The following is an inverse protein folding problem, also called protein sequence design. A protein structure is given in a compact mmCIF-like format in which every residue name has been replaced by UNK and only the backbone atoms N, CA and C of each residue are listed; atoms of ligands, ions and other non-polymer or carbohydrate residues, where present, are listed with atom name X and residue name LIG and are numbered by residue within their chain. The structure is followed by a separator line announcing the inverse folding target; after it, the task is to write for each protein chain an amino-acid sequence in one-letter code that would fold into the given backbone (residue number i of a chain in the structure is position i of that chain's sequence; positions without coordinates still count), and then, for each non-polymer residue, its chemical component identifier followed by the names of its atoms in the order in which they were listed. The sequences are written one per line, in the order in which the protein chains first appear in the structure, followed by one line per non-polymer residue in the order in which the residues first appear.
data_IF_524478177907
#
_entry.id   IF_524478177907
#
_cell.length_a   1.000
_cell.length_b   1.000
_cell.length_c   1.000
_cell.angle_alpha   90.00
_cell.angle_beta   90.00
_cell.angle_gamma   90.00
#
_symmetry.space_group_name_H-M   'P 1'
#
loop_
_entity.id
_entity.type
_entity.pdbx_description
1 polymer ?
#
# COMPACT_ATOMS: atom_id res chain seq x y z
N UNK A 1 15.80 41.80 11.03
CA UNK A 1 15.72 41.23 12.15
C UNK A 1 14.20 40.14 11.71
N UNK A 2 13.33 40.50 10.43
CA UNK A 2 12.44 39.61 9.95
C UNK A 2 12.97 37.77 9.73
N UNK A 3 14.19 38.24 9.35
CA UNK A 3 14.59 36.80 8.82
C UNK A 3 15.18 35.60 9.62
N UNK A 4 15.17 35.74 11.35
CA UNK A 4 15.66 35.23 12.32
C UNK A 4 13.97 34.34 12.72
N UNK A 5 12.72 34.58 12.60
CA UNK A 5 11.86 34.43 12.94
C UNK A 5 11.26 33.06 11.68
N UNK A 6 11.77 33.19 10.66
CA UNK A 6 11.43 32.26 9.95
C UNK A 6 12.33 31.09 9.91
N UNK A 7 13.00 30.91 10.84
CA UNK A 7 13.85 30.00 10.68
C UNK A 7 13.62 29.12 12.30
N UNK A 8 12.65 29.79 13.52
CA UNK A 8 12.05 29.30 14.47
C UNK A 8 10.92 28.20 14.28
N UNK A 9 10.33 28.55 13.43
CA UNK A 9 9.42 27.75 12.90
C UNK A 9 9.18 26.29 12.22
N UNK A 10 10.52 25.79 12.65
CA UNK A 10 10.72 24.22 12.29
C UNK A 10 10.30 23.66 13.82
N UNK A 11 8.78 23.41 13.92
CA UNK A 11 8.25 22.66 14.63
C UNK A 11 9.40 21.54 15.12
N UNK A 12 10.10 21.26 16.29
CA UNK A 12 10.24 19.91 16.17
C UNK A 12 9.07 18.32 15.66
N UNK A 13 9.54 17.87 14.20
CA UNK A 13 8.14 17.44 13.85
C UNK A 13 8.99 16.13 14.33
N UNK A 14 9.10 15.63 14.78
CA UNK A 14 10.13 14.35 15.44
C UNK A 14 10.56 14.41 17.01
N UNK A 15 10.55 13.63 17.61
CA UNK A 15 10.93 13.41 19.15
C UNK A 15 11.98 12.45 18.94
N UNK A 16 12.84 12.25 19.35
CA UNK A 16 13.85 10.85 19.22
C UNK A 16 14.53 10.72 20.74
N UNK A 17 13.99 9.30 21.05
CA UNK A 17 14.29 8.44 22.49
C UNK A 17 15.39 7.82 21.91
N UNK A 18 16.49 7.77 22.03
CA UNK A 18 18.15 7.15 21.87
C UNK A 18 18.03 6.10 22.72
N UNK A 19 17.51 6.59 23.92
CA UNK A 19 17.73 4.90 25.03
C UNK A 19 16.24 4.12 25.22
N UNK A 20 15.69 4.32 24.07
CA UNK A 20 14.13 3.63 24.02
C UNK A 20 13.98 3.13 22.70
N UNK A 21 14.67 3.15 21.24
CA UNK A 21 14.92 2.76 20.10
C UNK A 21 13.45 3.66 19.69
N UNK A 22 12.89 3.95 20.00
CA UNK A 22 11.87 5.07 19.83
C UNK A 22 11.81 6.52 19.16
N UNK A 23 11.11 7.09 17.99
CA UNK A 23 10.99 7.85 17.81
C UNK A 23 9.49 8.13 17.34
N UNK A 24 9.38 9.57 17.93
CA UNK A 24 7.97 10.10 17.67
C UNK A 24 8.00 10.94 16.71
N UNK A 25 6.80 10.72 15.78
CA UNK A 25 6.85 12.17 14.78
C UNK A 25 5.46 12.42 14.80
N UNK A 26 4.44 13.46 13.91
CA UNK A 26 3.94 13.96 14.12
C UNK A 26 2.62 13.03 13.14
N UNK A 27 3.78 13.07 12.08
CA UNK A 27 3.34 12.28 10.94
C UNK A 27 4.48 11.96 10.49
N UNK A 28 3.98 10.97 8.59
CA UNK A 28 4.82 10.33 7.94
C UNK A 28 5.98 11.29 7.52
N UNK A 29 5.13 12.74 6.63
CA UNK A 29 5.99 13.72 6.50
C UNK A 29 7.23 14.31 7.53
N UNK A 30 6.79 14.16 8.37
CA UNK A 30 7.69 14.65 9.54
C UNK A 30 8.90 13.60 9.60
N UNK A 31 8.53 12.25 9.61
CA UNK A 31 9.86 11.15 9.57
C UNK A 31 10.38 11.23 8.12
N UNK A 32 10.48 11.41 7.25
CA UNK A 32 10.69 11.63 6.05
C UNK A 32 12.20 12.48 6.49
N UNK A 33 12.03 13.84 7.43
CA UNK A 33 13.22 14.33 6.99
C UNK A 33 14.62 13.58 8.15
N UNK A 34 14.12 12.66 8.80
CA UNK A 34 14.65 11.67 9.82
C UNK A 34 15.66 10.79 8.89
N UNK A 35 16.97 11.05 9.42
CA UNK A 35 17.67 10.04 8.39
C UNK A 35 18.09 8.27 9.06
N UNK A 36 17.10 7.59 8.31
CA UNK A 36 17.17 6.15 8.95
C UNK A 36 18.32 5.27 8.61
N UNK A 37 19.12 5.34 7.93
CA UNK A 37 20.49 4.76 6.99
C UNK A 37 21.39 4.67 8.16
N UNK A 38 21.39 4.74 9.23
CA UNK A 38 22.11 4.87 10.79
C UNK A 38 21.55 4.13 12.11
N UNK A 39 20.54 4.22 11.93
CA UNK A 39 19.42 4.36 12.74
C UNK A 39 19.41 2.93 13.63
N UNK A 40 19.14 3.13 15.18
CA UNK A 40 19.04 2.52 16.13
C UNK A 40 17.50 2.06 16.41
N UNK A 41 16.79 3.05 15.76
CA UNK A 41 14.93 3.01 16.19
C UNK A 41 14.44 2.00 15.39
N UNK A 42 13.69 0.85 16.32
CA UNK A 42 12.64 -0.02 15.99
C UNK A 42 11.43 0.38 15.35
N UNK A 43 11.12 1.59 16.73
CA UNK A 43 9.72 1.65 16.57
C UNK A 43 9.64 3.03 16.33
N UNK A 44 8.54 3.74 15.20
CA UNK A 44 7.97 4.96 15.20
C UNK A 44 6.51 5.02 15.70
N UNK A 45 6.21 5.84 16.59
CA UNK A 45 4.95 6.43 16.72
C UNK A 45 4.54 7.71 16.01
N UNK A 46 3.41 7.83 15.69
CA UNK A 46 2.87 8.62 14.36
C UNK A 46 1.31 9.11 15.62
N UNK A 47 1.57 10.40 16.03
CA UNK A 47 0.57 11.31 16.32
C UNK A 47 -0.75 11.38 15.56
N UNK A 48 -0.86 11.60 14.02
CA UNK A 48 -1.41 11.41 13.45
C UNK A 48 -1.31 10.92 11.71
N UNK A 49 -2.12 10.18 11.22
CA UNK A 49 -1.73 9.30 9.30
C UNK A 49 -2.12 10.30 8.41
N UNK A 50 -1.50 11.65 8.70
CA UNK A 50 -1.65 12.67 7.68
C UNK A 50 -1.06 11.56 6.09
N UNK A 51 -1.79 12.50 5.07
CA UNK A 51 -0.60 11.62 3.52
C UNK A 51 0.44 12.07 4.03
N UNK A 52 1.37 11.60 2.94
CA UNK A 52 2.65 12.02 2.92
C UNK A 52 2.36 12.78 1.28
N UNK A 53 3.30 13.57 0.96
CA UNK A 53 3.30 13.96 -0.36
C UNK A 53 4.66 13.11 -1.30
N UNK A 54 5.14 12.32 -0.56
CA UNK A 54 6.53 11.42 -1.18
C UNK A 54 6.20 10.26 -0.55
N UNK A 55 7.05 9.50 -1.17
CA UNK A 55 7.12 8.33 -0.71
C UNK A 55 8.35 7.83 0.17
N UNK A 56 7.75 7.54 1.58
CA UNK A 56 8.63 6.99 2.82
C UNK A 56 8.75 6.16 2.47
N UNK A 57 10.47 5.73 2.99
CA UNK A 57 11.33 4.86 3.00
C UNK A 57 11.92 4.29 4.25
N UNK A 58 11.88 3.05 4.85
CA UNK A 58 12.54 3.10 6.12
C UNK A 58 13.16 1.50 5.88
N UNK A 59 14.60 1.30 6.89
CA UNK A 59 14.94 0.37 6.81
C UNK A 59 15.60 -0.18 7.59
N UNK A 60 15.37 0.40 9.05
CA UNK A 60 15.15 0.35 10.21
C UNK A 60 13.67 -0.23 11.17
N UNK A 61 12.75 0.43 10.84
CA UNK A 61 11.30 0.90 11.38
C UNK A 61 10.88 -0.92 11.59
N UNK A 62 10.99 -1.55 12.84
CA UNK A 62 10.03 -3.14 12.69
C UNK A 62 8.86 -2.91 13.49
N UNK A 63 8.09 -1.65 14.33
CA UNK A 63 7.08 -1.19 14.63
C UNK A 63 6.60 0.06 14.69
N UNK A 64 5.47 0.23 14.24
CA UNK A 64 4.66 1.40 13.88
C UNK A 64 3.63 1.35 14.52
N UNK A 65 3.97 2.24 15.64
CA UNK A 65 2.29 2.64 16.39
C UNK A 65 1.82 4.06 15.52
N UNK A 66 0.35 4.01 15.47
CA UNK A 66 0.08 5.08 14.73
C UNK A 66 -1.63 5.42 15.34
N UNK A 67 -1.74 6.99 15.26
CA UNK A 67 -3.11 7.36 16.28
C UNK A 67 -3.71 7.62 14.59
N UNK A 68 -4.90 7.09 14.49
CA UNK A 68 -5.76 7.45 13.27
C UNK A 68 -6.86 7.34 13.86
N UNK A 69 -7.26 8.77 13.41
CA UNK A 69 -8.69 9.27 13.48
C UNK A 69 -9.42 9.25 12.24
N UNK A 70 -9.11 9.49 11.13
CA UNK A 70 -9.97 9.73 9.94
C UNK A 70 -9.88 8.56 8.84
N UNK A 71 -8.50 8.60 8.38
CA UNK A 71 -8.49 7.44 7.26
C UNK A 71 -6.91 7.05 7.28
N UNK A 72 -6.55 5.69 7.03
CA UNK A 72 -4.77 5.90 6.85
C UNK A 72 -4.60 5.87 5.40
N UNK A 73 -3.97 6.58 4.82
CA UNK A 73 -3.44 6.48 3.06
C UNK A 73 -2.79 5.12 2.98
N UNK A 74 -3.84 4.87 1.72
CA UNK A 74 -3.13 3.72 0.34
C UNK A 74 -1.76 3.73 0.33
N UNK A 75 -1.04 2.39 0.67
CA UNK A 75 0.13 1.93 0.33
C UNK A 75 1.17 3.14 1.18
N UNK A 76 0.78 3.30 2.38
CA UNK A 76 1.61 4.46 3.84
C UNK A 76 2.88 3.74 3.86
N UNK A 77 2.76 2.29 4.13
CA UNK A 77 4.04 1.61 4.33
C UNK A 77 4.97 0.42 3.57
N UNK A 78 4.65 0.75 1.87
CA UNK A 78 5.12 -0.05 1.34
C UNK A 78 6.33 -0.38 1.39
N UNK A 79 7.13 1.07 1.34
CA UNK A 79 8.78 0.71 1.44
C UNK A 79 9.01 0.86 2.52
N UNK A 80 9.07 0.00 3.75
CA UNK A 80 9.20 -0.55 4.88
C UNK A 80 9.80 -1.89 5.05
N UNK A 81 11.37 -1.74 4.16
CA UNK A 81 11.99 -3.37 4.37
C UNK A 81 11.41 -3.89 5.55
N UNK A 82 11.89 -3.62 6.95
CA UNK A 82 11.69 -4.54 7.92
C UNK A 82 10.50 -4.01 8.91
N UNK A 83 9.20 -3.71 8.20
CA UNK A 83 8.25 -3.62 9.28
C UNK A 83 7.39 -4.97 9.38
N UNK A 84 7.11 -4.62 10.55
CA UNK A 84 6.88 -6.51 10.71
C UNK A 84 5.02 -6.07 12.10
N UNK A 85 5.26 -5.05 12.09
CA UNK A 85 4.08 -4.58 13.18
C UNK A 85 3.43 -3.92 13.01
N UNK A 86 2.37 -3.05 13.07
CA UNK A 86 1.60 -1.74 12.95
C UNK A 86 0.44 -2.28 13.93
N UNK A 87 0.76 -1.34 14.99
CA UNK A 87 -0.73 -0.82 15.96
C UNK A 87 -1.34 0.41 15.58
N UNK A 88 -3.08 0.06 15.55
CA UNK A 88 -3.56 1.05 15.54
C UNK A 88 -4.39 1.96 16.78
N UNK A 89 -3.29 2.30 17.54
CA UNK A 89 -3.54 2.79 18.95
C UNK A 89 -4.51 4.25 18.79
N UNK A 90 -5.75 4.19 19.60
CA UNK A 90 -6.96 5.04 19.87
C UNK A 90 -7.56 5.55 18.67
N UNK A 91 -7.80 3.83 17.71
CA UNK A 91 -7.85 4.41 16.68
C UNK A 91 -9.68 4.58 16.35
N UNK A 92 -10.42 5.57 15.41
CA UNK A 92 -11.31 5.29 15.58
C UNK A 92 -12.01 5.30 14.02
N UNK A 93 -11.16 4.49 13.33
CA UNK A 93 -11.59 3.88 12.09
C UNK A 93 -13.03 2.74 12.25
N UNK A 94 -13.83 3.32 11.12
CA UNK A 94 -14.91 2.13 11.28
C UNK A 94 -13.93 0.88 9.84
N UNK A 95 -13.72 1.61 8.64
CA UNK A 95 -13.28 1.11 7.80
C UNK A 95 -11.54 1.24 7.39
N UNK A 96 -11.18 0.49 6.96
CA UNK A 96 -9.72 -0.14 7.11
C UNK A 96 -9.21 -0.48 5.04
N UNK A 97 -8.84 0.45 4.33
CA UNK A 97 -8.28 -0.26 2.85
C UNK A 97 -7.27 -0.76 3.17
N UNK A 98 -7.40 -2.70 2.83
CA UNK A 98 -6.46 -3.73 2.79
C UNK A 98 -4.84 -3.15 1.82
N UNK A 99 -4.70 -1.85 1.21
CA UNK A 99 -3.67 -1.31 0.64
C UNK A 99 -3.04 -0.12 1.55
N UNK A 100 -3.60 0.58 2.55
CA UNK A 100 -2.63 1.05 3.19
C UNK A 100 -2.38 0.63 4.22
N UNK A 101 -2.13 -0.61 4.60
CA UNK A 101 -1.26 -1.58 5.42
C UNK A 101 -0.41 -3.37 4.52
N UNK A 102 -0.08 -2.74 2.86
CA UNK A 102 0.66 -3.44 2.25
C UNK A 102 2.05 -3.06 2.74
N UNK A 103 2.83 -4.07 2.79
CA UNK A 103 4.47 -3.97 2.71
C UNK A 103 5.00 -4.72 1.62
N UNK A 104 5.67 -4.20 0.85
CA UNK A 104 6.33 -4.84 -0.35
C UNK A 104 7.19 -6.30 0.37
N UNK A 105 6.61 -7.58 -0.38
CA UNK A 105 7.13 -8.82 -0.11
C UNK A 105 6.86 -9.53 1.63
N UNK A 106 6.01 -8.75 2.37
CA UNK A 106 5.99 -8.96 4.03
C UNK A 106 4.82 -9.10 4.31
N UNK A 107 4.46 -9.76 5.06
CA UNK A 107 2.92 -10.56 6.35
C UNK A 107 2.85 -9.50 7.42
N UNK A 108 2.34 -8.47 7.47
CA UNK A 108 2.57 -7.62 8.96
C UNK A 108 1.38 -8.46 10.23
N UNK A 109 1.68 -7.87 11.17
CA UNK A 109 1.27 -8.36 12.39
C UNK A 109 0.53 -6.83 12.68
N UNK A 110 -0.99 -7.13 12.82
CA UNK A 110 -1.66 -5.32 12.55
C UNK A 110 -2.47 -5.49 13.98
N UNK A 111 -2.19 -4.84 14.84
CA UNK A 111 -2.99 -4.78 15.88
C UNK A 111 -4.07 -3.36 15.87
N UNK A 112 -5.69 -3.65 15.83
CA UNK A 112 -6.53 -3.49 15.27
C UNK A 112 -7.67 -3.33 16.46
N UNK A 113 -7.18 -3.71 17.71
CA UNK A 113 -8.13 -4.60 18.96
C UNK A 113 -8.95 -2.95 19.33
N UNK A 114 -8.48 -1.52 19.25
CA UNK A 114 -9.10 -0.55 19.89
C UNK A 114 -9.62 0.60 18.22
N UNK A 115 -9.97 -0.14 17.36
CA UNK A 115 -10.46 0.22 16.44
C UNK A 115 -12.39 0.00 16.41
N UNK A 116 -13.00 0.92 16.19
CA UNK A 116 -14.60 0.52 16.07
C UNK A 116 -14.64 -0.22 14.41
N UNK A 117 -14.58 -1.34 14.10
CA UNK A 117 -14.59 -1.61 12.90
C UNK A 117 -16.05 -2.15 12.53
N UNK A 118 -16.61 -1.58 11.42
CA UNK A 118 -17.81 -2.09 10.84
C UNK A 118 -17.56 -3.53 10.09
N UNK A 119 -18.81 -3.88 10.07
CA UNK A 119 -18.67 -5.05 9.18
C UNK A 119 -19.15 -4.43 7.85
N UNK A 120 -18.43 -4.10 7.17
CA UNK A 120 -18.62 -3.98 5.78
C UNK A 120 -18.06 -4.82 5.08
N UNK A 121 -18.00 -4.43 3.49
CA UNK A 121 -17.34 -5.67 2.71
C UNK A 121 -15.60 -4.89 2.61
N UNK A 122 -15.73 -3.58 2.65
CA UNK A 122 -14.47 -3.39 2.68
C UNK A 122 -13.40 -3.36 3.72
N UNK A 123 -14.13 -4.21 4.72
CA UNK A 123 -13.20 -4.82 5.87
C UNK A 123 -13.43 -6.45 6.05
N UNK A 124 -13.75 -7.37 5.29
CA UNK A 124 -13.99 -8.44 4.71
C UNK A 124 -12.79 -9.18 5.09
N UNK A 125 -11.73 -8.03 4.17
CA UNK A 125 -10.22 -8.90 3.86
C UNK A 125 -9.56 -9.42 5.46
N UNK A 126 -9.96 -8.61 6.09
CA UNK A 126 -9.43 -8.63 7.41
C UNK A 126 -9.48 -10.31 8.38
N UNK A 127 -10.63 -10.75 7.61
CA UNK A 127 -11.34 -12.13 8.13
C UNK A 127 -10.60 -13.25 6.79
N UNK A 128 -10.39 -12.70 6.33
CA UNK A 128 -10.17 -13.62 4.30
C UNK A 128 -9.46 -14.61 5.37
N UNK A 129 -9.32 -16.19 5.00
CA UNK A 129 -8.67 -16.81 5.07
C UNK A 129 -7.29 -17.62 4.12
N UNK A 130 -8.13 -16.49 2.66
CA UNK A 130 -6.36 -16.15 2.00
C UNK A 130 -5.65 -15.92 2.36
N UNK A 131 -4.57 -16.78 3.15
CA UNK A 131 -3.10 -16.84 3.51
C UNK A 131 -2.26 -16.43 2.34
N UNK A 132 -2.24 -16.75 0.95
CA UNK A 132 -1.17 -16.27 0.24
C UNK A 132 -1.66 -15.33 -0.51
N UNK A 133 -2.16 -13.94 -0.30
CA UNK A 133 -2.92 -13.07 -1.18
C UNK A 133 -1.43 -11.57 -0.91
N UNK A 134 -1.52 -10.82 -1.84
CA UNK A 134 -0.23 -10.14 -1.61
C UNK A 134 -0.61 -8.95 -0.53
N UNK A 135 -1.80 -8.79 -0.33
CA UNK A 135 -2.48 -8.10 0.66
C UNK A 135 -3.04 -8.78 1.75
N UNK A 136 -1.99 -10.23 2.71
CA UNK A 136 -2.22 -10.78 3.51
C UNK A 136 -1.76 -10.00 4.83
N UNK A 137 -2.65 -10.25 5.94
CA UNK A 137 -1.83 -9.41 7.12
C UNK A 137 -2.10 -10.46 8.14
N UNK A 138 -1.93 -10.63 9.64
CA UNK A 138 -1.93 -11.16 10.88
C UNK A 138 -3.00 -10.23 11.84
N UNK A 139 -4.64 -10.17 11.56
CA UNK A 139 -4.76 -8.84 12.41
C UNK A 139 -5.52 -9.22 13.95
N UNK A 140 -5.42 -8.62 14.60
CA UNK A 140 -5.69 -8.80 16.33
C UNK A 140 -7.05 -7.70 15.95
N UNK A 141 -7.84 -8.54 16.36
CA UNK A 141 -9.36 -7.45 15.86
C UNK A 141 -10.26 -7.02 16.87
N UNK A 142 -10.91 -6.41 17.59
CA UNK A 142 -11.55 -6.21 18.44
C UNK A 142 -11.96 -7.35 19.00
N UNK A 143 -12.11 -7.47 20.34
CA UNK A 143 -13.38 -8.25 21.27
C UNK A 143 -14.59 -8.27 20.94
N UNK A 144 -15.10 -9.81 20.10
CA UNK A 144 -16.32 -10.02 20.08
C UNK A 144 -16.62 -9.15 18.30
N UNK A 145 -15.64 -8.72 17.46
CA UNK A 145 -16.06 -8.71 16.22
C UNK A 145 -16.06 -10.24 15.75
N UNK A 146 -17.69 -9.98 14.82
CA UNK A 146 -17.83 -11.01 14.54
C UNK A 146 -19.10 -10.72 13.15
N UNK A 147 -18.44 -10.65 11.85
CA UNK A 147 -19.39 -10.52 10.90
C UNK A 147 -19.50 -11.51 9.84
N UNK A 148 -20.84 -11.36 9.22
CA UNK A 148 -21.15 -12.17 7.99
C UNK A 148 -20.92 -11.30 6.77
N UNK A 149 -19.73 -11.97 6.05
CA UNK A 149 -19.20 -11.29 4.66
C UNK A 149 -20.24 -12.25 3.51
N UNK A 150 -20.65 -12.89 3.85
CA UNK A 150 -21.63 -13.81 2.65
C UNK A 150 -21.92 -12.51 1.59
N UNK A 151 -22.52 -11.72 1.74
CA UNK A 151 -23.12 -10.72 0.10
C UNK A 151 -21.76 -9.62 -0.45
N UNK A 152 -20.41 -10.08 0.16
CA UNK A 152 -19.49 -9.83 -0.06
C UNK A 152 -18.68 -10.40 -1.62
N UNK A 153 -18.70 -9.75 -2.21
CA UNK A 153 -17.93 -10.26 -3.62
C UNK A 153 -16.56 -9.77 -3.98
N UNK A 154 -15.55 -11.11 -4.07
CA UNK A 154 -14.29 -10.66 -4.50
C UNK A 154 -14.32 -10.29 -5.59
N UNK A 155 -13.52 -9.12 -6.43
CA UNK A 155 -13.34 -8.51 -7.78
C UNK A 155 -12.63 -9.83 -8.56
N UNK A 156 -12.82 -10.45 -9.69
CA UNK A 156 -12.00 -10.98 -10.39
C UNK A 156 -11.95 -10.31 -11.52
N UNK A 157 -10.12 -10.82 -12.12
CA UNK A 157 -9.77 -10.35 -13.25
C UNK A 157 -9.69 -11.43 -14.28
N UNK A 158 -10.97 -10.95 -15.26
CA UNK A 158 -10.83 -11.98 -16.60
C UNK A 158 -10.05 -11.40 -17.82
N UNK A 159 -9.42 -12.36 -18.64
CA UNK A 159 -8.73 -11.21 -19.86
C UNK A 159 -8.79 -12.88 -20.92
N UNK A 160 -8.45 -12.89 -21.54
CA UNK A 160 -7.87 -13.47 -22.85
C UNK A 160 -6.47 -14.08 -22.26
N UNK A 161 -6.95 -15.85 -22.45
CA UNK A 161 -5.52 -16.85 -22.13
C UNK A 161 -3.79 -16.39 -22.78
N UNK A 162 -4.01 -16.00 -23.97
CA UNK A 162 -3.19 -15.54 -24.86
C UNK A 162 -3.82 -14.93 -25.98
N UNK A 163 -2.40 -14.01 -26.78
CA UNK A 163 -2.48 -13.59 -27.76
C UNK A 163 -1.71 -13.50 -28.89
N UNK A 164 -2.52 -13.75 -30.19
CA UNK A 164 -1.33 -13.90 -31.18
C UNK A 164 -0.86 -12.79 -31.83
N UNK A 165 0.22 -12.16 -32.52
CA UNK A 165 0.16 -11.70 -33.68
C UNK A 165 1.44 -11.43 -34.25
N UNK A 166 1.75 -10.57 -34.83
CA UNK A 166 3.24 -10.36 -35.95
C UNK A 166 3.51 -9.19 -36.02
N UNK A 167 4.80 -9.41 -35.93
CA UNK A 167 5.59 -8.17 -35.81
C UNK A 167 5.49 -6.74 -36.61
N UNK A 168 4.95 -5.73 -36.22
CA UNK A 168 4.75 -4.62 -36.58
C UNK A 168 3.25 -4.61 -36.45
N UNK A 169 2.60 -5.54 -35.67
CA UNK A 169 1.37 -5.50 -35.51
C UNK A 169 0.91 -4.80 -33.71
N UNK A 170 -0.29 -4.24 -33.91
CA UNK A 170 -0.85 -3.54 -32.36
C UNK A 170 -1.30 -5.13 -31.41
N UNK A 171 -0.79 -5.04 -30.36
CA UNK A 171 -1.30 -5.99 -29.54
C UNK A 171 -1.73 -5.33 -28.49
N UNK A 172 -3.58 -6.19 -28.18
CA UNK A 172 -4.33 -5.32 -27.16
C UNK A 172 -4.59 -6.60 -26.13
N UNK A 173 -3.97 -6.48 -25.44
CA UNK A 173 -4.11 -7.67 -23.56
C UNK A 173 -5.49 -6.44 -23.03
N UNK A 174 -6.88 -6.91 -22.97
CA UNK A 174 -7.85 -6.49 -22.41
C UNK A 174 -8.39 -7.37 -20.89
N UNK A 175 -7.68 -6.59 -20.05
CA UNK A 175 -8.89 -7.29 -18.67
C UNK A 175 -9.64 -6.62 -18.33
N UNK A 176 -11.46 -7.26 -18.20
CA UNK A 176 -12.05 -6.95 -17.57
C UNK A 176 -12.40 -7.10 -16.05
N UNK A 177 -12.29 -6.52 -14.97
CA UNK A 177 -12.62 -6.59 -13.56
C UNK A 177 -14.24 -6.34 -13.16
N UNK A 178 -14.80 -7.21 -12.55
CA UNK A 178 -16.18 -8.08 -12.16
C UNK A 178 -16.87 -6.98 -11.35
N UNK A 179 -15.74 -6.20 -9.85
CA UNK A 179 -16.13 -5.94 -9.53
C UNK A 179 -15.60 -3.97 -9.85
N UNK A 180 -16.20 -2.88 -9.79
CA UNK A 180 -15.60 -1.72 -9.73
C UNK A 180 -14.52 -1.57 -8.69
N UNK A 181 -13.32 -1.03 -9.41
CA UNK A 181 -12.33 -0.68 -8.21
C UNK A 181 -12.60 0.62 -8.15
N UNK A 182 -12.72 0.74 -6.62
CA UNK A 182 -12.75 2.31 -6.09
C UNK A 182 -11.69 3.20 -6.53
N UNK A 183 -10.67 2.91 -7.01
CA UNK A 183 -9.14 3.46 -7.09
C UNK A 183 -8.20 3.18 -8.34
N UNK A 184 -7.92 3.66 -8.73
CA UNK A 184 -7.43 3.91 -9.91
C UNK A 184 -5.83 4.84 -9.32
N UNK A 185 -4.55 3.99 -9.33
CA UNK A 185 -3.03 4.62 -9.13
C UNK A 185 -2.27 4.70 -10.20
N UNK A 186 -2.33 5.79 -10.94
CA UNK A 186 -1.75 6.30 -12.29
C UNK A 186 -0.23 6.23 -11.93
N UNK A 187 0.47 5.99 -10.96
CA UNK A 187 2.23 5.82 -10.73
C UNK A 187 2.67 4.40 -10.60
N UNK A 188 1.80 3.38 -10.24
CA UNK A 188 1.30 1.94 -10.76
C UNK A 188 1.50 1.57 -11.59
N UNK A 189 2.53 0.25 -12.15
CA UNK A 189 2.70 -0.77 -12.75
C UNK A 189 1.28 -1.72 -12.50
N UNK A 190 0.41 -2.09 -13.79
CA UNK A 190 -0.87 -2.69 -13.37
C UNK A 190 -0.31 -4.42 -14.41
N UNK A 191 0.61 -4.30 -14.91
CA UNK A 191 1.33 -5.35 -15.77
C UNK A 191 2.90 -5.39 -15.64
N UNK A 192 3.18 -6.59 -15.65
CA UNK A 192 4.58 -7.23 -15.66
C UNK A 192 4.82 -8.42 -16.67
N UNK A 193 6.05 -8.00 -17.14
CA UNK A 193 6.49 -9.56 -18.38
C UNK A 193 7.30 -10.14 -17.40
N UNK A 194 6.67 -11.60 -17.59
CA UNK A 194 6.76 -12.58 -17.02
C UNK A 194 8.21 -12.90 -17.96
N UNK A 195 9.05 -13.96 -17.59
CA UNK A 195 10.20 -14.06 -18.68
C UNK A 195 10.61 -13.07 -19.79
N UNK A 196 10.22 -12.35 -19.95
CA UNK A 196 10.68 -11.23 -21.20
C UNK A 196 11.86 -10.60 -20.64
N UNK A 197 12.63 -9.85 -20.93
CA UNK A 197 13.59 -8.85 -20.53
C UNK A 197 12.65 -7.66 -20.20
N UNK A 198 12.85 -6.61 -19.58
CA UNK A 198 12.02 -5.64 -18.83
C UNK A 198 11.87 -4.10 -19.13
N UNK A 199 12.32 -4.47 -20.36
CA UNK A 199 12.72 -2.94 -21.10
C UNK A 199 11.39 -2.23 -22.31
N UNK A 200 10.25 -2.72 -22.55
CA UNK A 200 9.56 -3.14 -23.82
C UNK A 200 8.77 -1.93 -23.58
N UNK A 201 8.45 -0.96 -24.51
CA UNK A 201 7.50 0.08 -24.83
C UNK A 201 6.50 -0.38 -24.70
N UNK A 202 5.27 -0.03 -24.15
CA UNK A 202 3.94 -0.44 -24.22
C UNK A 202 3.05 0.87 -23.35
N UNK A 203 1.40 0.47 -23.53
CA UNK A 203 1.01 1.89 -23.04
C UNK A 203 0.02 1.12 -21.79
N UNK A 204 -0.46 1.94 -20.79
CA UNK A 204 -1.44 0.93 -19.80
C UNK A 204 -2.58 1.72 -19.86
N UNK A 205 -3.86 1.20 -20.29
CA UNK A 205 -5.13 2.26 -19.81
C UNK A 205 -5.92 1.51 -19.03
N UNK A 206 -5.52 2.27 -17.70
CA UNK A 206 -6.42 1.92 -16.58
C UNK A 206 -7.80 2.81 -16.49
N UNK A 207 -9.33 2.01 -16.30
CA UNK A 207 -9.81 2.52 -15.69
C UNK A 207 -10.76 1.38 -14.84
N UNK A 208 -11.61 2.34 -13.14
CA UNK A 208 -12.44 1.17 -12.76
C UNK A 208 -13.21 0.20 -13.09
N UNK A 209 -13.07 -0.26 -14.38
CA UNK A 209 -14.21 -1.34 -14.92
C UNK A 209 -12.92 -2.30 -15.83
N UNK A 210 -12.07 -2.14 -16.14
CA UNK A 210 -11.18 -1.77 -17.12
C UNK A 210 -9.82 -1.70 -16.71
N UNK A 211 -8.76 -2.82 -17.38
CA UNK A 211 -7.58 -2.46 -17.59
C UNK A 211 -7.25 -2.62 -18.49
N UNK A 212 -6.22 -2.08 -19.63
CA UNK A 212 -5.72 -2.58 -21.11
C UNK A 212 -4.13 -2.24 -21.15
N UNK A 213 -3.54 -2.98 -21.31
CA UNK A 213 -1.95 -2.87 -22.30
C UNK A 213 -1.86 -2.82 -23.51
N UNK A 214 -1.62 -2.05 -24.26
CA UNK A 214 -1.64 -1.64 -25.48
C UNK A 214 0.07 -1.71 -25.52
N UNK A 215 0.46 -2.92 -27.17
CA UNK A 215 1.81 -2.79 -27.67
C UNK A 215 1.94 -2.56 -28.47
N UNK A 216 2.73 -1.43 -29.19
CA UNK A 216 2.64 -0.74 -31.01
C UNK A 216 4.06 -0.13 -30.87
N UNK A 217 4.52 -0.52 -31.95
CA UNK A 217 4.57 -1.63 -32.46
C UNK A 217 5.10 -3.04 -31.74
N UNK A 218 4.28 -4.23 -31.97
CA UNK A 218 4.72 -5.27 -31.65
C UNK A 218 6.51 -5.89 -32.37
N UNK A 219 7.28 -6.22 -31.40
CA UNK A 219 8.68 -6.62 -31.97
C UNK A 219 8.90 -8.32 -31.82
N UNK A 220 9.91 -8.65 -32.37
CA UNK A 220 10.22 -10.28 -32.01
C UNK A 220 10.79 -10.19 -30.18
N UNK A 221 11.19 -8.97 -29.89
CA UNK A 221 11.15 -9.17 -28.41
C UNK A 221 10.51 -9.39 -26.86
N UNK A 222 9.01 -8.58 -27.60
CA UNK A 222 7.99 -8.78 -27.51
C UNK A 222 7.38 -9.91 -27.11
N UNK A 223 8.07 -11.39 -26.84
CA UNK A 223 7.56 -12.42 -26.79
C UNK A 223 7.76 -12.86 -25.30
N UNK A 224 6.89 -13.22 -24.85
CA UNK A 224 6.93 -13.51 -23.60
C UNK A 224 4.90 -13.97 -22.79
N UNK A 225 5.22 -14.26 -21.70
CA UNK A 225 4.14 -14.05 -20.93
C UNK A 225 3.96 -13.29 -20.08
N UNK A 226 2.57 -12.56 -20.30
CA UNK A 226 2.19 -11.03 -19.11
C UNK A 226 1.61 -11.46 -18.17
N UNK A 227 2.06 -10.64 -17.25
CA UNK A 227 1.21 -11.32 -15.58
C UNK A 227 0.62 -9.76 -15.08
N UNK A 228 -1.04 -10.18 -14.87
CA UNK A 228 -1.48 -9.13 -14.20
C UNK A 228 -1.33 -8.58 -12.89
#
# INVERSE_FOLDING_TARGET
MLLILLLTLRAESCDVQANSSLITCTDLDAFQLVSDSESTWRTLHLDQCTPSSDAIMSTAVETIDIQCNDSLPVFAFENFSRLSTVVLSNCSLSELHWQSLYVDGQKLRVDLTTCPLDCTCSNEWMTSPHTDSAFSVIPSLPHGYRCSFSHCAWGTLSALPFIECSPGEIAILDVNISASTMDVFSNRKYFSWHMSRSDHNFTEHITRSHLQLVIEPVTEEHLGTIAV
#
